data_IF_833067651714
#
_entry.id   IF_833067651714
#
_cell.length_a   1.000
_cell.length_b   1.000
_cell.length_c   1.000
_cell.angle_alpha   90.00
_cell.angle_beta   90.00
_cell.angle_gamma   90.00
#
_symmetry.space_group_name_H-M   'P 1'
#
loop_
_entity.id
_entity.type
_entity.pdbx_description
1 polymer ?
#
# COMPACT_ATOMS: atom_id res chain seq x y z
N UNK A 1 10.94 8.73 -9.28
CA UNK A 1 9.83 7.06 -9.96
C UNK A 1 10.14 6.37 -9.03
N UNK A 2 11.55 5.83 -9.01
CA UNK A 2 12.13 4.78 -7.86
C UNK A 2 11.68 4.80 -6.81
N UNK A 3 11.35 6.06 -5.90
CA UNK A 3 11.20 6.37 -4.04
C UNK A 3 10.03 6.12 -4.17
N UNK A 4 8.87 6.56 -5.22
CA UNK A 4 7.73 6.40 -4.99
C UNK A 4 7.33 5.91 -4.99
N UNK A 5 7.65 4.64 -5.60
CA UNK A 5 6.94 2.99 -6.11
C UNK A 5 8.00 2.44 -4.72
N UNK A 6 9.31 2.70 -4.12
CA UNK A 6 9.72 2.04 -2.74
C UNK A 6 8.71 2.67 -1.73
N UNK A 7 8.21 3.30 -1.63
CA UNK A 7 7.63 4.11 -0.56
C UNK A 7 6.22 3.44 -0.29
N UNK A 8 6.03 3.21 -1.50
CA UNK A 8 4.07 2.40 -1.52
C UNK A 8 4.34 1.05 -1.15
N UNK A 9 5.61 0.50 -1.90
CA UNK A 9 5.63 -0.77 -1.66
C UNK A 9 5.37 -0.64 0.44
N UNK A 10 6.70 -0.11 0.74
CA UNK A 10 7.00 0.19 2.36
C UNK A 10 5.55 -0.15 2.90
N UNK A 11 5.02 0.62 2.45
CA UNK A 11 3.72 1.26 3.35
C UNK A 11 2.32 -0.13 2.98
N UNK A 12 2.57 -0.44 1.86
CA UNK A 12 1.65 -2.17 1.43
C UNK A 12 2.02 -2.76 2.23
N UNK A 13 3.15 -3.11 2.65
CA UNK A 13 3.96 -4.18 3.30
C UNK A 13 3.93 -4.36 5.24
N UNK A 14 3.48 -2.77 5.27
CA UNK A 14 3.11 -2.48 7.01
C UNK A 14 1.90 -2.74 6.77
N UNK A 15 0.65 -2.60 5.81
CA UNK A 15 -0.68 -2.63 5.91
C UNK A 15 -1.02 -4.31 6.29
N UNK A 16 -0.43 -4.81 5.02
CA UNK A 16 -0.28 -5.84 5.40
C UNK A 16 -0.19 -7.20 6.34
N UNK A 17 0.94 -7.02 6.88
CA UNK A 17 1.29 -6.93 8.17
C UNK A 17 0.71 -6.72 9.41
N UNK A 18 0.51 -5.44 9.51
CA UNK A 18 -0.71 -4.74 10.42
C UNK A 18 -2.22 -5.53 10.36
N UNK A 19 -2.43 -5.61 9.16
CA UNK A 19 -4.14 -5.46 8.76
C UNK A 19 -4.75 -4.35 9.25
N UNK A 20 -3.68 -3.58 8.62
CA UNK A 20 -4.95 -2.03 9.30
C UNK A 20 -4.20 -1.13 8.24
N UNK A 21 -5.24 -0.40 7.33
CA UNK A 21 -5.08 0.43 6.78
C UNK A 21 -5.07 2.01 7.08
N UNK A 22 -4.15 2.41 7.62
CA UNK A 22 -4.18 3.88 8.82
C UNK A 22 -3.08 4.58 8.46
N UNK A 23 -3.60 6.02 8.12
CA UNK A 23 -2.69 6.98 8.09
C UNK A 23 -1.43 7.35 9.08
N UNK A 24 -2.64 7.27 10.17
CA UNK A 24 -1.59 7.50 12.06
C UNK A 24 -0.51 6.29 11.74
N UNK A 25 -1.19 4.88 11.28
CA UNK A 25 0.07 3.98 11.89
C UNK A 25 1.13 4.37 10.55
N UNK A 26 0.67 4.76 9.25
CA UNK A 26 1.83 4.95 8.76
C UNK A 26 2.94 5.81 9.45
N UNK A 27 2.36 7.01 9.66
CA UNK A 27 3.31 7.56 10.30
C UNK A 27 4.16 7.63 11.05
N UNK A 28 3.79 6.59 11.90
CA UNK A 28 4.65 5.93 13.36
C UNK A 28 5.38 4.79 12.76
N UNK A 29 5.09 4.15 11.91
CA UNK A 29 5.95 3.03 11.30
C UNK A 29 6.89 3.30 10.24
N UNK A 30 6.72 4.18 9.37
CA UNK A 30 7.40 4.80 8.31
C UNK A 30 8.28 5.85 8.81
N UNK A 31 8.20 6.79 10.08
CA UNK A 31 8.42 8.54 10.24
C UNK A 31 8.02 9.30 9.26
N UNK A 32 7.05 9.18 8.83
CA UNK A 32 6.68 10.14 7.57
C UNK A 32 5.43 11.37 8.73
N UNK A 33 5.49 12.50 7.51
CA UNK A 33 4.50 13.23 8.26
C UNK A 33 3.12 13.06 7.87
N UNK A 34 1.87 13.57 8.41
CA UNK A 34 0.40 13.02 7.84
C UNK A 34 0.47 13.65 6.47
N UNK A 35 0.73 14.48 5.85
CA UNK A 35 0.27 14.65 4.51
C UNK A 35 0.97 13.63 3.83
N UNK A 36 1.99 13.48 3.51
CA UNK A 36 2.95 12.60 2.89
C UNK A 36 2.35 11.06 3.27
N UNK A 37 1.50 10.57 4.46
CA UNK A 37 0.93 9.16 4.64
C UNK A 37 0.13 9.08 3.80
N UNK A 38 -1.03 10.29 4.14
CA UNK A 38 -2.39 10.79 3.74
C UNK A 38 -1.88 9.96 2.04
N UNK A 39 -1.21 10.85 1.43
CA UNK A 39 -0.95 10.77 0.09
C UNK A 39 -0.78 9.34 -0.42
N UNK A 40 0.45 8.56 0.31
CA UNK A 40 0.44 7.20 0.13
C UNK A 40 -0.58 6.67 0.29
N UNK A 41 -1.41 6.32 1.28
CA UNK A 41 -2.69 5.72 1.52
C UNK A 41 -3.80 6.15 0.19
N UNK A 42 -3.90 7.66 -0.26
CA UNK A 42 -4.74 7.49 -1.26
C UNK A 42 -4.39 6.82 -2.55
N UNK A 43 -3.38 6.97 -3.08
CA UNK A 43 -2.22 6.09 -4.16
C UNK A 43 -2.62 4.33 -3.32
N UNK A 44 -2.48 3.97 -2.24
CA UNK A 44 -2.77 3.04 -2.59
C UNK A 44 -4.33 2.27 -2.62
N UNK A 45 -4.74 3.41 -2.40
CA UNK A 45 -6.14 3.18 -2.69
C UNK A 45 -6.84 3.07 -3.96
N UNK A 46 -6.12 4.39 -5.01
CA UNK A 46 -6.06 3.72 -6.43
C UNK A 46 -6.02 2.63 -6.97
N UNK A 47 -5.07 2.08 -6.67
CA UNK A 47 -4.56 0.85 -6.76
C UNK A 47 -5.00 -0.53 -6.77
N UNK A 48 -6.30 -0.30 -5.86
CA UNK A 48 -7.52 -1.50 -5.17
C UNK A 48 -6.63 -2.14 -4.17
N UNK A 49 -6.00 -1.58 -3.81
CA UNK A 49 -5.21 -2.69 -2.41
C UNK A 49 -6.04 -2.61 -1.31
N UNK A 50 -6.81 -1.40 -1.05
CA UNK A 50 -7.47 -0.84 0.47
C UNK A 50 -8.78 -0.03 -0.48
N UNK A 51 -9.93 -0.49 0.30
CA UNK A 51 -10.97 0.66 0.38
C UNK A 51 -11.24 1.84 0.87
N UNK A 52 -12.42 2.52 -0.03
CA UNK A 52 -11.90 4.29 0.77
C UNK A 52 -12.46 4.10 2.23
N UNK A 53 -12.34 5.62 3.23
CA UNK A 53 -11.99 6.05 4.13
C UNK A 53 -14.23 5.66 4.49
N UNK A 54 -14.38 4.92 5.97
CA UNK A 54 -15.18 4.63 5.82
C UNK A 54 -15.64 5.50 7.35
N UNK A 55 -15.45 6.59 7.33
CA UNK A 55 -15.22 7.76 8.67
C UNK A 55 -14.05 7.08 9.64
N UNK A 56 -15.08 6.57 10.90
CA UNK A 56 -13.88 5.97 12.26
C UNK A 56 -13.64 4.38 11.92
N UNK A 57 -14.08 3.87 11.54
CA UNK A 57 -13.62 2.42 10.87
C UNK A 57 -12.58 2.30 10.08
N UNK A 58 -11.68 1.25 10.53
CA UNK A 58 -10.62 0.91 9.83
C UNK A 58 -10.92 0.56 8.13
N UNK A 59 -9.82 0.90 6.74
CA UNK A 59 -9.97 0.18 6.21
C UNK A 59 -10.24 -0.73 5.50
N UNK A 60 -10.96 -1.28 4.76
CA UNK A 60 -10.81 -2.62 4.51
C UNK A 60 -9.47 -2.94 3.64
N UNK A 61 -8.59 -4.36 3.83
CA UNK A 61 -7.67 -4.24 3.09
C UNK A 61 -8.74 -5.01 1.87
N UNK A 62 -8.24 -5.09 0.61
CA UNK A 62 -9.22 -5.65 -0.80
C UNK A 62 -8.38 -6.81 -1.16
N UNK A 63 -7.46 -7.18 -0.99
CA UNK A 63 -6.01 -7.97 -1.43
C UNK A 63 -5.62 -9.55 -0.53
N UNK A 64 -5.34 -10.20 -0.74
CA UNK A 64 -4.63 -10.62 0.20
C UNK A 64 -2.74 -10.06 0.02
N UNK A 65 -2.42 -11.46 1.03
CA UNK A 65 -1.01 -11.32 0.77
C UNK A 65 -0.16 -11.73 -0.35
N UNK A 66 -0.74 -13.39 -1.01
CA UNK A 66 -0.78 -13.51 -1.48
C UNK A 66 -0.96 -12.79 -3.33
N UNK A 67 -2.20 -12.16 -3.10
CA UNK A 67 -2.40 -10.90 -4.20
C UNK A 67 -1.02 -10.01 -4.14
N UNK A 68 0.08 -9.74 -3.30
CA UNK A 68 0.29 -8.59 -2.85
C UNK A 68 1.85 -9.06 -3.68
N UNK A 69 1.92 -10.43 -2.83
CA UNK A 69 3.25 -10.51 -3.70
C UNK A 69 3.75 -11.06 -4.97
N UNK A 70 2.27 -11.55 -5.81
CA UNK A 70 1.95 -11.66 -7.16
C UNK A 70 2.02 -10.47 -7.77
N UNK A 71 1.35 -9.38 -7.48
CA UNK A 71 1.54 -8.00 -7.99
C UNK A 71 3.22 -7.54 -7.95
N UNK A 72 3.80 -7.75 -6.48
CA UNK A 72 5.43 -7.63 -6.65
C UNK A 72 5.94 -8.40 -7.74
N UNK A 73 6.18 -9.58 -7.85
CA UNK A 73 6.60 -10.02 -8.71
C UNK A 73 6.59 -9.98 -10.70
N UNK A 74 5.35 -9.61 -10.18
CA UNK A 74 5.09 -8.55 -11.71
C UNK A 74 6.06 -7.54 -12.37
N UNK A 75 5.68 -6.85 -11.43
CA UNK A 75 6.68 -5.45 -11.43
C UNK A 75 7.80 -5.53 -11.78
N UNK A 76 8.35 -6.91 -11.01
CA UNK A 76 10.13 -7.05 -11.17
C UNK A 76 10.46 -7.83 -12.44
N UNK A 77 9.15 -8.44 -13.36
CA UNK A 77 9.63 -9.41 -14.24
C UNK A 77 9.08 -8.37 -15.77
N UNK A 78 10.35 -8.96 -16.49
CA UNK A 78 10.52 -7.99 -17.92
C UNK A 78 9.34 -8.58 -18.55
N UNK A 79 9.25 -7.11 -19.17
CA UNK A 79 7.78 -7.03 -19.86
C UNK A 79 7.41 -8.28 -20.88
N UNK A 80 8.35 -9.04 -21.64
CA UNK A 80 7.99 -10.03 -22.15
C UNK A 80 7.60 -11.20 -21.52
N UNK A 81 7.72 -11.50 -19.87
CA UNK A 81 7.50 -12.62 -19.07
C UNK A 81 6.17 -12.17 -18.17
N UNK A 82 5.66 -11.18 -18.58
CA UNK A 82 4.50 -10.53 -17.23
C UNK A 82 2.84 -10.56 -18.09
N UNK A 83 2.69 -11.72 -19.44
CA UNK A 83 1.99 -11.91 -19.60
C UNK A 83 0.86 -13.20 -19.00
#
# INVERSE_FOLDING_TARGET
LGDVYKRQEEAIEVIMDCRQASTSMLQRRLKLGYSRAARIIDQIEDRGIIGPSEGSKPRQILISREDWQEMKLRRTMPLDKQQ
#
